data_IF_340958349739
#
_entry.id   IF_340958349739
#
_cell.length_a   1.000
_cell.length_b   1.000
_cell.length_c   1.000
_cell.angle_alpha   90.00
_cell.angle_beta   90.00
_cell.angle_gamma   90.00
#
_symmetry.space_group_name_H-M   'P 1'
#
loop_
_entity.id
_entity.type
_entity.pdbx_description
1 polymer ?
#
# COMPACT_ATOMS: atom_id res chain seq x y z
N UNK A 1 14.83 -9.46 0.59
CA UNK A 1 13.23 -9.22 1.38
C UNK A 1 12.86 -8.23 1.97
N UNK A 2 11.89 -7.55 1.50
CA UNK A 2 10.99 -6.43 2.09
C UNK A 2 9.46 -6.55 1.64
N UNK A 3 8.79 -5.63 3.01
CA UNK A 3 8.02 -5.18 2.70
C UNK A 3 7.31 -4.02 2.07
N UNK A 4 6.91 -3.97 0.96
CA UNK A 4 6.43 -2.70 0.14
C UNK A 4 4.86 -2.42 0.04
N UNK A 5 5.12 -1.14 1.21
CA UNK A 5 3.30 -0.63 1.21
C UNK A 5 2.93 0.70 0.29
N UNK A 6 2.25 0.37 -0.42
CA UNK A 6 2.01 1.23 -1.56
C UNK A 6 0.42 2.11 -0.67
N UNK A 7 0.64 2.82 -0.35
CA UNK A 7 -0.62 3.70 0.78
C UNK A 7 -1.52 5.04 0.52
N UNK A 8 -2.44 4.84 0.47
CA UNK A 8 -2.60 7.06 0.39
C UNK A 8 -2.78 6.99 2.40
N UNK A 9 -2.22 8.35 2.86
CA UNK A 9 -2.24 8.14 4.23
C UNK A 9 -3.64 9.17 4.35
N UNK A 10 -4.16 9.42 3.59
CA UNK A 10 -5.15 10.50 3.54
C UNK A 10 -6.65 9.26 3.86
N UNK A 11 -6.41 7.49 3.73
CA UNK A 11 -7.12 7.06 3.48
C UNK A 11 -6.95 6.10 5.38
N UNK A 12 -8.12 6.11 6.01
CA UNK A 12 -7.72 5.99 7.32
C UNK A 12 -7.25 4.68 7.68
N UNK A 13 -7.98 3.72 6.65
CA UNK A 13 -7.34 2.03 6.90
C UNK A 13 -5.76 1.86 6.60
N UNK A 14 -5.12 2.53 5.23
CA UNK A 14 -4.46 3.07 4.93
C UNK A 14 -2.92 3.38 6.60
N UNK A 15 -3.59 4.49 6.78
CA UNK A 15 -3.00 5.41 8.09
C UNK A 15 -3.05 4.21 9.35
N UNK A 16 -4.07 3.25 9.71
CA UNK A 16 -3.70 2.53 10.62
C UNK A 16 -2.99 0.88 9.77
N UNK A 17 -2.34 0.81 8.73
CA UNK A 17 -1.63 -0.18 8.36
C UNK A 17 0.20 0.71 8.82
N UNK A 18 0.24 1.92 7.79
CA UNK A 18 1.21 2.29 8.02
C UNK A 18 1.73 2.14 9.78
N UNK A 19 0.76 2.70 10.58
CA UNK A 19 0.79 2.83 11.71
C UNK A 19 1.20 2.18 12.96
N UNK A 20 0.65 0.63 12.15
CA UNK A 20 0.82 -0.73 12.98
C UNK A 20 2.59 -0.98 12.37
N UNK A 21 2.72 -0.69 11.17
CA UNK A 21 4.27 -1.61 10.84
C UNK A 21 5.13 -0.80 11.48
N UNK A 22 5.17 0.61 11.38
CA UNK A 22 6.06 1.52 12.18
C UNK A 22 5.74 0.92 13.63
N UNK A 23 5.08 1.15 14.60
CA UNK A 23 4.88 0.70 15.99
C UNK A 23 5.64 -0.58 16.45
N UNK A 24 5.25 -1.59 15.42
CA UNK A 24 5.97 -3.24 15.34
C UNK A 24 7.38 -3.36 14.96
N UNK A 25 8.12 -2.37 14.56
CA UNK A 25 9.50 -2.54 13.84
C UNK A 25 9.26 -2.98 12.58
N UNK A 26 8.43 -3.08 12.21
CA UNK A 26 8.71 -4.09 10.76
C UNK A 26 9.37 -3.18 9.82
N UNK A 27 10.45 -3.83 9.27
CA UNK A 27 10.96 -3.36 8.19
C UNK A 27 10.08 -3.14 6.62
N UNK A 28 9.59 -1.62 5.71
CA UNK A 28 8.84 -1.74 4.74
C UNK A 28 9.19 -1.00 4.15
N UNK A 29 9.32 -1.18 3.00
CA UNK A 29 9.52 0.38 1.86
C UNK A 29 8.02 0.97 1.44
N UNK A 30 8.39 2.99 1.83
CA UNK A 30 6.83 3.14 1.73
C UNK A 30 6.52 3.67 0.52
N UNK A 31 5.85 3.51 -0.51
CA UNK A 31 5.16 3.92 -1.56
C UNK A 31 3.80 5.23 -1.82
N UNK A 32 4.29 6.44 -1.43
CA UNK A 32 2.62 7.07 -1.28
C UNK A 32 1.85 7.17 -2.62
N UNK A 33 0.79 7.04 -2.42
CA UNK A 33 -0.60 6.42 -3.49
C UNK A 33 -1.22 7.72 -3.17
N UNK A 34 -1.43 8.84 -4.08
CA UNK A 34 -2.67 9.84 -4.61
C UNK A 34 -3.82 9.16 -4.94
N UNK A 35 -4.82 9.26 -4.37
CA UNK A 35 -5.93 9.12 -5.04
C UNK A 35 -6.94 9.43 -5.58
N UNK A 36 -6.51 10.94 -4.54
CA UNK A 36 -7.92 12.05 -4.98
C UNK A 36 -6.87 12.61 -6.07
N UNK A 37 -5.86 12.42 -6.99
CA UNK A 37 -5.65 12.95 -8.19
C UNK A 37 -6.01 11.96 -9.15
N UNK A 38 -6.42 10.72 -9.18
CA UNK A 38 -7.20 9.69 -10.17
C UNK A 38 -5.43 8.86 -11.02
N UNK A 39 -4.96 9.26 -10.47
CA UNK A 39 -3.29 9.09 -11.11
C UNK A 39 -3.10 7.69 -10.86
N UNK A 40 -3.91 7.17 -9.83
CA UNK A 40 -3.28 5.41 -9.22
C UNK A 40 -3.99 4.87 -9.43
N UNK A 41 -4.86 4.52 -10.98
CA UNK A 41 -5.90 3.25 -11.04
C UNK A 41 -5.04 2.61 -11.78
N UNK A 42 -4.82 2.82 -13.09
CA UNK A 42 -3.82 1.78 -14.35
C UNK A 42 -2.82 1.02 -13.93
N UNK A 43 -1.92 1.69 -12.66
CA UNK A 43 -0.66 0.78 -12.62
C UNK A 43 -0.92 -0.15 -11.41
N UNK A 44 -2.23 -0.09 -10.44
CA UNK A 44 -2.63 -1.02 -9.77
C UNK A 44 -3.76 -1.92 -9.80
N UNK A 45 -4.49 -1.83 -11.34
CA UNK A 45 -5.05 -2.69 -11.79
C UNK A 45 -4.54 -3.85 -11.91
N UNK A 46 -3.69 -3.58 -11.95
CA UNK A 46 -2.79 -5.28 -12.57
C UNK A 46 -2.21 -5.96 -11.04
N UNK A 47 -2.41 -5.01 -10.02
CA UNK A 47 -2.25 -5.43 -8.29
C UNK A 47 -3.64 -5.97 -7.70
N UNK A 48 -4.37 -5.87 -8.00
CA UNK A 48 -6.08 -5.81 -7.17
C UNK A 48 -6.89 -6.10 -8.11
N UNK A 49 -7.45 -6.57 -9.17
CA UNK A 49 -9.00 -7.31 -9.87
C UNK A 49 -10.47 -6.29 -8.75
N UNK A 50 -10.43 -6.35 -7.74
CA UNK A 50 -11.24 -5.18 -7.21
C UNK A 50 -11.17 -4.22 -6.74
N UNK A 51 -10.00 -3.30 -7.86
CA UNK A 51 -9.89 -2.15 -7.49
C UNK A 51 -9.74 -1.28 -6.44
N UNK A 52 -9.78 -1.92 -5.68
CA UNK A 52 -9.88 -0.99 -4.07
C UNK A 52 -8.31 -1.07 -3.88
N UNK A 53 -8.48 0.26 -3.60
CA UNK A 53 -6.73 0.74 -3.18
C UNK A 53 -7.10 0.40 -1.40
N UNK A 54 -6.13 -0.56 -0.78
CA UNK A 54 -5.71 -0.90 0.14
C UNK A 54 -4.35 -2.02 -0.50
N UNK A 55 -3.86 -1.33 -0.97
CA UNK A 55 -2.48 -2.47 -1.80
C UNK A 55 -1.31 -2.97 -0.69
N UNK A 56 -1.48 -3.93 -0.27
CA UNK A 56 -0.34 -4.21 0.08
C UNK A 56 0.02 -5.25 -0.47
N UNK A 57 1.97 -5.34 -1.37
CA UNK A 57 2.17 -6.27 -1.71
C UNK A 57 3.41 -6.48 -0.87
N UNK A 58 3.20 -8.21 -0.49
CA UNK A 58 3.90 -8.58 0.11
C UNK A 58 4.70 -9.40 -1.02
N UNK A 59 5.84 -9.49 -1.64
CA UNK A 59 6.43 -10.67 -2.67
C UNK A 59 7.00 -11.54 -1.83
N UNK A 60 6.32 -12.53 -1.87
CA UNK A 60 6.43 -14.22 -1.60
C UNK A 60 7.50 -14.75 -3.07
N UNK A 61 8.63 -14.84 -3.04
CA UNK A 61 8.95 -15.45 -4.26
C UNK A 61 9.17 -17.30 -3.84
N UNK A 62 8.82 -17.72 -4.54
CA UNK A 62 8.64 -19.36 -4.46
C UNK A 62 9.79 -20.26 -3.77
#
# INVERSE_FOLDING_TARGET
MGLELYLDLLSQPCSCIYMFAKKNNIPFDFKPVELLKGLNIQEFSNINSLKKVHILRMEASP
#
